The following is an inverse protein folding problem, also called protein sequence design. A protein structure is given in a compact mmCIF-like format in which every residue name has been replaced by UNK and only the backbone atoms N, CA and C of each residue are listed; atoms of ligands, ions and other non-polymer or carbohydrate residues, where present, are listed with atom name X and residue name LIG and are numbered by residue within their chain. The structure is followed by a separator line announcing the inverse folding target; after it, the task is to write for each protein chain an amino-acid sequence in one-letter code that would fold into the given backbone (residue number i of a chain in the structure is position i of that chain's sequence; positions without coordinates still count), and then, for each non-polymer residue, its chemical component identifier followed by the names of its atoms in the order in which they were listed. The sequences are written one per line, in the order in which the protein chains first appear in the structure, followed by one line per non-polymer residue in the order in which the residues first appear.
data_IF_299583789154
#
_entry.id   IF_299583789154
#
_cell.length_a   1.000
_cell.length_b   1.000
_cell.length_c   1.000
_cell.angle_alpha   90.00
_cell.angle_beta   90.00
_cell.angle_gamma   90.00
#
_symmetry.space_group_name_H-M   'P 1'
#
loop_
_entity.id
_entity.type
_entity.pdbx_description
1 polymer ?
#
# COMPACT_ATOMS: atom_id res chain seq x y z
N UNK A 1 8.87 1.75 12.25
CA UNK A 1 8.59 1.84 10.37
C UNK A 1 8.64 2.77 10.10
N UNK A 2 9.24 4.47 10.47
CA UNK A 2 9.24 5.89 10.10
C UNK A 2 10.69 5.57 9.41
N UNK A 3 11.55 4.51 10.30
CA UNK A 3 13.14 4.27 10.02
C UNK A 3 12.86 3.52 8.44
N UNK A 4 12.15 3.33 7.36
CA UNK A 4 12.38 2.97 5.76
C UNK A 4 11.87 4.46 5.29
N UNK A 5 11.75 5.80 5.97
CA UNK A 5 11.59 6.82 5.27
C UNK A 5 12.93 7.10 4.76
N UNK A 6 13.35 7.71 3.43
CA UNK A 6 14.51 8.53 3.37
C UNK A 6 14.99 9.29 4.34
N UNK A 7 15.92 9.43 4.93
CA UNK A 7 16.83 9.87 6.28
C UNK A 7 17.56 11.38 5.59
N UNK A 8 17.37 11.50 4.58
CA UNK A 8 18.77 12.48 4.07
C UNK A 8 19.90 12.07 3.32
N UNK A 9 20.75 12.82 2.93
CA UNK A 9 21.83 12.39 2.71
C UNK A 9 22.82 13.53 2.37
N UNK A 10 23.94 13.53 2.50
CA UNK A 10 25.21 14.87 2.21
C UNK A 10 24.37 16.01 1.14
N UNK A 11 23.66 16.07 -0.07
CA UNK A 11 23.65 16.64 -0.97
C UNK A 11 21.55 16.57 -1.19
N UNK A 12 21.07 15.42 -0.34
CA UNK A 12 19.26 15.41 -0.48
C UNK A 12 18.85 15.00 0.92
N UNK A 13 17.41 16.17 1.17
CA UNK A 13 16.89 16.53 2.25
C UNK A 13 16.45 15.19 2.51
N UNK A 14 15.93 15.03 3.19
CA UNK A 14 14.83 14.14 4.16
C UNK A 14 13.56 14.23 3.15
N UNK A 15 12.57 13.00 3.46
CA UNK A 15 11.31 12.94 2.88
C UNK A 15 10.70 12.81 4.09
N UNK A 16 9.59 13.16 4.08
CA UNK A 16 8.15 13.43 5.18
C UNK A 16 7.36 11.97 4.87
N UNK A 17 7.54 11.28 3.56
CA UNK A 17 6.95 9.99 3.85
C UNK A 17 7.62 8.60 2.74
N UNK A 18 7.19 7.43 2.79
CA UNK A 18 7.59 6.61 2.09
C UNK A 18 6.43 5.98 1.13
N UNK A 19 6.12 5.58 0.17
CA UNK A 19 4.98 5.37 -0.76
C UNK A 19 5.61 3.57 -1.38
N UNK A 20 4.74 2.78 -1.50
CA UNK A 20 5.13 1.48 -2.27
C UNK A 20 3.66 1.32 -2.77
N UNK A 21 3.40 1.11 -4.47
CA UNK A 21 3.06 0.85 -4.80
C UNK A 21 2.95 -1.15 -5.53
N UNK A 22 2.06 -1.92 -5.25
CA UNK A 22 1.71 -3.27 -5.67
C UNK A 22 1.10 -3.31 -6.73
N UNK A 23 1.14 -4.00 -7.73
CA UNK A 23 0.06 -4.39 -9.19
C UNK A 23 0.13 -5.60 -9.06
N UNK A 24 -1.13 -6.00 -8.79
CA UNK A 24 -1.20 -7.79 -8.96
C UNK A 24 -2.68 -7.73 -9.69
N UNK A 25 -1.87 -9.07 -10.60
CA UNK A 25 -2.97 -10.04 -11.56
C UNK A 25 -4.43 -9.99 -10.91
N UNK A 26 -5.42 -10.17 -11.36
CA UNK A 26 -7.02 -10.57 -10.73
C UNK A 26 -7.82 -11.03 -12.00
N UNK A 27 -7.23 -11.20 -12.83
CA UNK A 27 -8.06 -11.85 -13.96
C UNK A 27 -9.12 -13.52 -13.53
N UNK A 28 -8.13 -13.83 -12.88
CA UNK A 28 -8.75 -15.18 -12.04
C UNK A 28 -10.09 -14.91 -10.89
N UNK A 29 -9.94 -13.60 -10.89
CA UNK A 29 -10.79 -13.37 -9.67
C UNK A 29 -10.53 -13.81 -8.21
N UNK A 30 -9.26 -14.13 -7.79
CA UNK A 30 -9.22 -14.59 -6.43
C UNK A 30 -9.50 -13.68 -5.66
N UNK A 31 -9.05 -12.38 -5.57
CA UNK A 31 -9.24 -11.43 -4.70
C UNK A 31 -10.81 -11.65 -4.13
N UNK A 32 -11.02 -11.14 -2.23
CA UNK A 32 -12.08 -10.94 -1.55
C UNK A 32 -13.08 -10.14 -2.20
N UNK A 33 -14.37 -10.57 -2.10
CA UNK A 33 -14.84 -10.28 -2.87
C UNK A 33 -15.49 -8.34 -3.03
N UNK A 34 -15.06 -7.92 -1.54
CA UNK A 34 -14.87 -6.39 -1.59
C UNK A 34 -13.95 -5.54 -2.52
N UNK A 35 -13.13 -6.29 -3.28
CA UNK A 35 -11.94 -5.77 -4.21
C UNK A 35 -12.13 -6.46 -5.51
N UNK A 36 -12.92 -7.71 -5.65
CA UNK A 36 -12.54 -8.29 -6.85
C UNK A 36 -13.32 -7.95 -8.22
N UNK A 37 -13.42 -6.81 -8.42
CA UNK A 37 -14.35 -6.10 -9.68
C UNK A 37 -13.47 -5.60 -10.57
N UNK A 38 -12.03 -5.92 -10.60
CA UNK A 38 -11.11 -5.46 -11.66
C UNK A 38 -10.36 -6.63 -11.89
N UNK A 39 -9.39 -7.16 -13.30
CA UNK A 39 -8.80 -7.76 -13.70
C UNK A 39 -7.48 -7.52 -12.77
N UNK A 40 -7.39 -6.16 -12.42
CA UNK A 40 -6.43 -5.65 -11.95
C UNK A 40 -6.72 -5.09 -10.69
N UNK A 41 -5.47 -5.20 -9.41
CA UNK A 41 -5.86 -4.26 -8.23
C UNK A 41 -4.06 -3.60 -7.94
N UNK A 42 -4.25 -2.70 -7.74
CA UNK A 42 -3.10 -1.64 -7.27
C UNK A 42 -3.00 -1.57 -5.68
N UNK A 43 -2.20 -1.66 -4.86
CA UNK A 43 -2.54 -1.78 -3.66
C UNK A 43 -1.11 -0.70 -3.30
N UNK A 44 -1.45 0.43 -2.64
CA UNK A 44 -0.61 1.29 -2.25
C UNK A 44 -0.24 1.55 -0.75
N UNK A 45 0.70 1.76 0.21
CA UNK A 45 0.77 1.56 1.50
C UNK A 45 2.03 2.80 1.01
N UNK A 46 1.27 4.30 2.30
CA UNK A 46 1.88 5.41 2.53
C UNK A 46 2.75 5.75 3.78
N UNK A 47 3.72 5.48 4.25
CA UNK A 47 4.17 5.90 5.97
C UNK A 47 4.51 7.38 5.56
N UNK A 48 3.68 8.47 6.60
CA UNK A 48 3.95 9.13 7.19
C UNK A 48 4.55 9.62 8.19
N UNK A 49 5.49 10.48 8.31
CA UNK A 49 6.19 10.46 9.94
C UNK A 49 4.78 11.25 10.92
N UNK A 50 5.15 10.97 11.91
CA UNK A 50 3.78 11.16 12.95
C UNK A 50 2.82 11.27 12.72
N UNK A 51 2.19 10.40 11.60
CA UNK A 51 1.19 9.99 11.29
C UNK A 51 0.45 8.64 11.25
N UNK A 52 1.74 7.93 10.52
CA UNK A 52 1.49 6.52 10.50
C UNK A 52 1.28 6.15 8.85
N UNK A 53 1.22 4.79 8.85
CA UNK A 53 -0.14 4.10 7.51
C UNK A 53 -0.68 4.83 7.02
N UNK A 54 -0.70 4.90 6.04
CA UNK A 54 -2.42 4.63 5.19
C UNK A 54 -2.34 3.42 4.18
N UNK A 55 -3.03 3.28 3.73
CA UNK A 55 -3.78 2.41 2.37
C UNK A 55 -4.56 2.22 1.71
N UNK A 56 -4.61 1.90 0.49
CA UNK A 56 -5.36 2.13 -0.68
C UNK A 56 -5.21 1.48 -1.67
N UNK A 57 -6.64 0.62 -1.97
CA UNK A 57 -6.49 -0.18 -2.97
C UNK A 57 -7.49 0.48 -4.31
N UNK A 58 -7.14 0.21 -5.44
CA UNK A 58 -7.81 1.13 -6.48
C UNK A 58 -8.22 2.73 -6.41
N UNK A 59 -7.44 3.53 -5.55
CA UNK A 59 -7.65 4.68 -5.65
C UNK A 59 -8.45 5.11 -3.96
N UNK A 60 -9.01 3.98 -3.71
CA UNK A 60 -10.23 4.06 -2.35
C UNK A 60 -9.09 3.46 -0.71
N UNK A 61 -9.14 4.41 -0.10
CA UNK A 61 -8.92 4.37 1.24
C UNK A 61 -9.34 3.30 1.93
N UNK A 62 -8.80 2.39 2.72
CA UNK A 62 -8.95 1.07 3.30
C UNK A 62 -8.03 0.98 4.59
N UNK A 63 -8.41 -0.09 5.39
CA UNK A 63 -7.65 -0.22 6.56
C UNK A 63 -6.29 -1.18 6.28
N UNK A 64 -5.69 -1.26 7.20
CA UNK A 64 -4.60 -2.29 7.07
C UNK A 64 -4.77 -3.81 6.74
N UNK A 65 -6.37 -3.74 7.94
CA UNK A 65 -6.57 -5.23 8.07
C UNK A 65 -6.94 -5.74 6.65
N UNK A 66 -7.78 -4.34 5.77
CA UNK A 66 -8.80 -5.61 4.76
C UNK A 66 -7.27 -5.39 3.75
N UNK A 67 -6.27 -4.98 3.65
CA UNK A 67 -4.76 -5.14 3.01
C UNK A 67 -4.85 -6.74 3.41
N UNK A 68 -4.43 -6.71 4.78
CA UNK A 68 -3.90 -7.93 5.08
C UNK A 68 -4.62 -9.36 4.41
N UNK A 69 -6.32 -8.91 4.80
CA UNK A 69 -7.13 -10.01 4.67
C UNK A 69 -7.05 -10.60 2.35
N UNK A 70 -6.34 -9.46 1.90
CA UNK A 70 -5.83 -9.79 0.41
C UNK A 70 -4.75 -10.57 0.23
N UNK A 71 -4.30 -11.25 1.38
CA UNK A 71 -3.00 -11.87 1.28
C UNK A 71 -2.99 -12.81 2.20
N UNK A 72 -3.84 -13.51 2.92
CA UNK A 72 -4.53 -13.86 3.83
C UNK A 72 -4.19 -15.56 3.32
N UNK A 73 -4.69 -15.53 2.30
CA UNK A 73 -5.03 -17.32 1.77
C UNK A 73 -4.26 -17.59 0.73
N UNK A 74 -2.76 -16.56 0.82
CA UNK A 74 -1.84 -16.77 -1.12
C UNK A 74 -0.89 -18.00 -0.32
#
# INVERSE_FOLDING_TARGET
MEDVIFAGAATRPARNFAEVALILDNAERLAPAGFNDNDQLEIIRRITRDVGSAYKVNTKDVRARDVQMLFADA
#
